data_IF_544282096462
#
_entry.id   IF_544282096462
#
_cell.length_a   1.000
_cell.length_b   1.000
_cell.length_c   1.000
_cell.angle_alpha   90.00
_cell.angle_beta   90.00
_cell.angle_gamma   90.00
#
_symmetry.space_group_name_H-M   'P 1'
#
loop_
_entity.id
_entity.type
_entity.pdbx_description
1 polymer ?
#
# COMPACT_ATOMS: atom_id res chain seq x y z
N UNK A 1 11.30 0.94 -34.49
CA UNK A 1 11.51 -0.75 -34.56
C UNK A 1 12.48 -0.94 -33.95
N UNK A 2 12.12 -1.34 -32.55
CA UNK A 2 12.96 -2.06 -31.55
C UNK A 2 12.97 -3.73 -31.96
N UNK A 3 14.36 -4.37 -32.00
CA UNK A 3 14.26 -5.96 -32.39
C UNK A 3 14.56 -6.36 -31.28
N UNK A 4 13.81 -7.20 -30.44
CA UNK A 4 13.90 -8.23 -29.05
C UNK A 4 14.57 -9.46 -29.73
N UNK A 5 15.61 -9.48 -29.22
CA UNK A 5 16.52 -10.69 -28.97
C UNK A 5 16.23 -12.10 -28.21
N UNK A 6 15.75 -12.71 -28.47
CA UNK A 6 14.91 -14.02 -27.84
C UNK A 6 16.69 -14.45 -26.84
N UNK A 7 16.80 -14.35 -25.58
CA UNK A 7 17.72 -15.10 -24.74
C UNK A 7 17.37 -16.38 -25.13
N UNK A 8 18.03 -17.35 -26.07
CA UNK A 8 18.08 -18.78 -25.87
C UNK A 8 18.49 -19.52 -24.46
N UNK A 9 17.29 -20.64 -23.46
CA UNK A 9 18.01 -21.30 -22.76
C UNK A 9 18.40 -22.48 -23.04
N UNK A 10 20.01 -22.16 -22.53
CA UNK A 10 20.89 -22.72 -22.62
C UNK A 10 20.55 -24.92 -22.45
N UNK A 11 20.24 -25.85 -23.51
CA UNK A 11 20.44 -26.81 -23.19
C UNK A 11 21.46 -27.41 -22.63
N UNK A 12 21.27 -27.80 -21.62
CA UNK A 12 22.53 -28.73 -20.64
C UNK A 12 21.49 -30.15 -21.61
N UNK A 13 22.28 -30.92 -22.18
CA UNK A 13 22.54 -32.59 -22.54
C UNK A 13 23.14 -33.12 -21.45
N UNK A 14 22.51 -33.72 -20.44
CA UNK A 14 23.05 -34.99 -19.30
C UNK A 14 22.95 -36.08 -20.14
N UNK A 15 24.33 -36.74 -20.21
CA UNK A 15 25.07 -38.23 -20.44
C UNK A 15 24.38 -38.83 -19.28
N UNK A 16 23.50 -39.92 -19.33
CA UNK A 16 23.19 -40.68 -18.68
C UNK A 16 23.89 -42.43 -19.42
N UNK A 17 24.81 -42.69 -18.11
CA UNK A 17 25.36 -43.79 -17.75
C UNK A 17 24.69 -44.73 -17.62
N UNK A 18 24.02 -45.69 -18.01
CA UNK A 18 23.63 -46.94 -17.46
C UNK A 18 23.76 -48.15 -16.85
N UNK A 19 23.95 -48.53 -15.96
CA UNK A 19 24.03 -49.83 -15.54
C UNK A 19 22.44 -50.16 -14.90
N UNK A 20 22.24 -51.94 -15.53
CA UNK A 20 21.28 -52.49 -15.68
C UNK A 20 21.46 -53.45 -14.27
N UNK A 21 21.21 -53.39 -13.35
CA UNK A 21 20.75 -54.86 -12.34
C UNK A 21 19.51 -54.25 -11.63
N UNK A 22 18.25 -55.76 -11.74
CA UNK A 22 17.55 -56.24 -10.89
C UNK A 22 16.49 -55.24 -10.60
N UNK A 23 15.35 -55.89 -10.90
CA UNK A 23 13.85 -55.20 -11.11
C UNK A 23 13.58 -55.25 -9.35
N UNK A 24 13.23 -54.20 -8.67
CA UNK A 24 12.34 -53.49 -7.91
C UNK A 24 11.95 -52.13 -8.17
N UNK A 25 10.68 -51.73 -8.61
CA UNK A 25 10.95 -50.37 -9.13
C UNK A 25 10.24 -49.49 -8.04
N UNK A 26 10.24 -48.05 -7.97
CA UNK A 26 9.76 -46.96 -7.40
C UNK A 26 9.72 -47.03 -5.96
N UNK A 27 10.41 -46.15 -5.39
CA UNK A 27 10.16 -44.88 -4.76
C UNK A 27 11.49 -43.42 -4.68
N UNK A 28 11.09 -43.23 -5.81
CA UNK A 28 11.47 -41.55 -5.84
C UNK A 28 10.48 -40.56 -5.60
N UNK A 29 9.94 -40.18 -4.28
CA UNK A 29 9.42 -38.96 -3.90
C UNK A 29 9.35 -38.58 -2.53
N UNK A 30 10.29 -37.94 -2.99
CA UNK A 30 10.46 -36.49 -2.33
C UNK A 30 10.57 -35.55 -3.17
N UNK A 31 8.88 -36.12 -4.19
CA UNK A 31 8.77 -34.54 -4.81
C UNK A 31 8.79 -33.49 -3.48
N UNK A 32 9.55 -32.41 -3.70
CA UNK A 32 9.82 -31.46 -3.20
C UNK A 32 8.21 -30.62 -2.90
N UNK A 33 8.01 -30.63 -1.92
CA UNK A 33 6.07 -30.06 -1.81
C UNK A 33 6.79 -28.33 -2.47
N UNK A 34 5.86 -28.35 -3.48
CA UNK A 34 6.06 -26.78 -4.12
C UNK A 34 5.65 -26.51 -2.80
N UNK A 35 6.82 -25.24 -3.01
CA UNK A 35 6.36 -24.16 -1.79
C UNK A 35 4.83 -23.94 -2.26
N UNK A 36 4.02 -23.40 -1.72
CA UNK A 36 2.60 -22.68 -1.92
C UNK A 36 2.76 -21.64 -1.75
N UNK A 37 2.39 -20.74 -3.49
CA UNK A 37 2.95 -19.41 -3.66
C UNK A 37 1.79 -18.78 -2.67
N UNK A 38 2.59 -17.75 -2.62
CA UNK A 38 1.78 -16.76 -1.81
C UNK A 38 0.80 -15.53 -2.34
N UNK A 39 1.10 -15.80 -3.47
CA UNK A 39 -0.20 -14.55 -4.58
C UNK A 39 0.40 -14.84 -6.06
N UNK A 40 -0.14 -14.13 -7.15
CA UNK A 40 0.26 -14.19 -8.70
C UNK A 40 0.32 -12.55 -9.06
N UNK A 41 1.35 -12.27 -9.84
CA UNK A 41 0.98 -10.87 -10.32
C UNK A 41 0.47 -11.60 -11.62
N UNK A 42 -0.36 -10.07 -12.30
CA UNK A 42 -0.91 -10.51 -13.19
C UNK A 42 -1.79 -9.25 -13.68
N UNK A 43 -1.83 -8.87 -14.90
CA UNK A 43 -2.36 -8.12 -15.80
C UNK A 43 -3.43 -7.68 -15.70
N UNK A 44 -4.54 -6.95 -15.62
CA UNK A 44 -5.93 -6.79 -15.57
C UNK A 44 -6.42 -5.62 -16.30
N UNK A 45 -6.81 -5.71 -17.37
CA UNK A 45 -7.48 -4.62 -18.04
C UNK A 45 -6.53 -2.99 -17.87
N UNK A 46 -5.36 -4.03 -18.45
CA UNK A 46 -3.98 -2.64 -18.28
C UNK A 46 -3.39 -2.15 -17.52
N UNK A 47 -4.04 -2.18 -16.12
CA UNK A 47 -3.41 -2.39 -14.73
C UNK A 47 -2.39 -3.96 -14.43
N UNK A 48 -1.33 -3.34 -13.69
CA UNK A 48 -0.86 -4.43 -13.13
C UNK A 48 -0.77 -4.95 -11.48
N UNK A 49 -1.66 -5.99 -10.83
CA UNK A 49 -2.11 -6.89 -9.99
C UNK A 49 -1.05 -7.50 -9.30
N UNK A 50 -1.18 -7.33 -8.10
CA UNK A 50 -0.60 -8.50 -6.66
C UNK A 50 -1.99 -8.87 -6.30
N UNK A 51 -1.90 -10.36 -6.18
CA UNK A 51 -3.32 -10.84 -5.27
C UNK A 51 -2.66 -11.84 -4.92
N UNK A 52 -2.70 -11.61 -3.47
CA UNK A 52 -2.74 -12.90 -2.27
C UNK A 52 -3.35 -13.76 -2.52
N UNK A 53 -3.31 -14.92 -2.05
CA UNK A 53 -4.33 -16.26 -1.68
C UNK A 53 -5.17 -16.04 -0.21
N UNK A 54 -6.06 -16.29 -0.60
CA UNK A 54 -7.14 -16.04 0.35
C UNK A 54 -6.37 -16.66 2.48
N UNK A 55 -6.14 -16.31 3.28
CA UNK A 55 -5.91 -16.21 4.58
C UNK A 55 -4.65 -16.35 4.88
N UNK A 56 -4.08 -16.07 3.97
CA UNK A 56 -2.12 -15.66 4.09
C UNK A 56 -1.82 -14.19 4.73
N UNK A 57 -1.13 -14.20 5.39
CA UNK A 57 -0.17 -12.42 5.92
C UNK A 57 1.10 -12.81 5.10
N UNK A 58 0.72 -11.67 4.35
CA UNK A 58 2.11 -11.30 2.74
C UNK A 58 2.78 -10.21 3.91
N UNK A 59 4.05 -9.86 4.01
CA UNK A 59 5.08 -9.07 4.14
C UNK A 59 6.11 -8.12 2.57
N UNK A 60 4.93 -7.48 1.93
CA UNK A 60 5.57 -6.48 0.76
C UNK A 60 6.10 -5.40 1.19
N UNK A 61 7.40 -5.17 0.07
CA UNK A 61 8.12 -3.85 0.14
C UNK A 61 8.41 -3.53 -1.55
N UNK A 62 7.67 -2.11 -2.25
CA UNK A 62 7.62 -1.92 -3.41
C UNK A 62 8.62 -1.01 -3.18
N UNK A 63 9.01 -0.47 -4.10
CA UNK A 63 10.04 0.15 -4.98
C UNK A 63 9.84 0.19 -5.99
N UNK A 64 10.40 1.83 -7.05
CA UNK A 64 10.40 1.82 -8.12
C UNK A 64 12.05 2.22 -8.54
N UNK A 65 12.07 1.60 -9.48
CA UNK A 65 13.48 2.23 -10.06
C UNK A 65 13.97 2.65 -11.45
N UNK A 66 14.38 3.87 -11.88
CA UNK A 66 14.34 3.95 -13.41
C UNK A 66 15.76 3.80 -13.88
N UNK A 67 15.71 3.54 -14.74
CA UNK A 67 16.59 2.82 -15.54
C UNK A 67 17.00 3.54 -16.95
N UNK A 68 18.25 3.60 -17.23
CA UNK A 68 18.69 4.58 -18.45
C UNK A 68 18.95 3.40 -19.48
N UNK A 69 17.96 3.36 -20.53
CA UNK A 69 18.94 2.44 -21.89
C UNK A 69 18.53 2.68 -22.93
N UNK A 70 19.70 2.90 -23.75
CA UNK A 70 19.59 3.51 -25.20
C UNK A 70 19.16 4.66 -25.41
N UNK A 71 19.58 5.78 -24.42
CA UNK A 71 18.87 6.97 -24.41
C UNK A 71 17.32 7.20 -23.69
N UNK A 72 16.80 6.25 -23.63
CA UNK A 72 15.14 6.07 -22.89
C UNK A 72 15.65 5.60 -21.61
N UNK A 73 14.11 6.15 -21.30
CA UNK A 73 14.01 5.95 -19.61
C UNK A 73 12.87 4.71 -19.90
N UNK A 74 13.48 3.71 -19.10
CA UNK A 74 12.44 2.81 -18.53
C UNK A 74 12.05 2.58 -17.04
N UNK A 75 10.92 2.34 -16.49
CA UNK A 75 10.75 2.26 -15.42
C UNK A 75 10.13 1.08 -14.68
N UNK A 76 10.64 0.76 -13.94
CA UNK A 76 10.54 -0.41 -13.46
C UNK A 76 10.18 -0.66 -11.54
N UNK A 77 8.70 -0.89 -11.47
CA UNK A 77 7.97 -1.66 -9.87
C UNK A 77 9.23 -2.98 -9.75
N UNK A 78 9.56 -2.64 -8.51
CA UNK A 78 10.40 -4.09 -7.80
C UNK A 78 9.09 -4.29 -6.44
N UNK A 79 8.99 -5.11 -6.44
CA UNK A 79 8.12 -6.03 -5.64
C UNK A 79 9.00 -7.10 -5.03
N UNK A 80 9.33 -7.24 -3.74
CA UNK A 80 10.39 -7.63 -2.54
C UNK A 80 9.41 -8.31 -1.36
N UNK A 81 9.24 -9.32 -1.67
CA UNK A 81 8.32 -10.22 -0.29
C UNK A 81 9.32 -10.78 0.75
N UNK A 82 8.77 -10.86 1.58
CA UNK A 82 9.85 -10.96 2.95
C UNK A 82 9.77 -12.17 3.98
N UNK A 83 8.94 -12.88 3.56
CA UNK A 83 8.02 -14.03 4.28
C UNK A 83 8.40 -15.51 3.40
N UNK A 84 9.44 -15.97 2.09
CA UNK A 84 9.62 -16.64 1.52
C UNK A 84 8.83 -17.47 1.34
N UNK A 85 7.30 -17.14 0.33
CA UNK A 85 6.74 -17.68 -0.12
C UNK A 85 6.94 -17.66 -1.84
N UNK A 86 6.94 -18.03 -3.09
CA UNK A 86 7.37 -18.33 -3.88
C UNK A 86 6.03 -17.17 -4.56
N UNK A 87 6.43 -16.30 -5.55
CA UNK A 87 5.20 -15.36 -6.34
C UNK A 87 5.30 -16.21 -7.55
N UNK A 88 4.08 -16.08 -7.86
CA UNK A 88 3.35 -16.80 -9.18
C UNK A 88 3.56 -15.32 -10.16
N UNK A 89 4.64 -15.39 -11.31
CA UNK A 89 4.20 -14.64 -12.52
C UNK A 89 2.82 -15.38 -13.63
N UNK A 90 2.04 -14.80 -13.62
CA UNK A 90 1.13 -15.65 -14.50
C UNK A 90 1.31 -15.20 -15.60
N UNK A 91 1.44 -16.19 -16.71
CA UNK A 91 1.19 -15.86 -18.28
C UNK A 91 0.70 -14.38 -18.73
N UNK A 92 -0.14 -13.39 -18.71
CA UNK A 92 -0.62 -12.43 -18.86
C UNK A 92 0.31 -11.57 -18.67
N UNK A 93 0.89 -11.34 -17.31
CA UNK A 93 2.07 -10.61 -16.95
C UNK A 93 3.60 -11.12 -17.11
N UNK A 94 3.63 -12.41 -17.62
CA UNK A 94 5.07 -12.83 -18.35
C UNK A 94 5.19 -12.48 -19.64
N UNK A 95 3.74 -11.66 -20.24
CA UNK A 95 4.19 -11.52 -21.70
C UNK A 95 4.93 -10.04 -22.00
N UNK A 96 5.29 -10.26 -22.92
CA UNK A 96 6.54 -8.59 -23.50
C UNK A 96 7.14 -8.18 -22.53
N UNK A 97 7.82 -9.33 -21.68
CA UNK A 97 8.63 -8.83 -20.52
C UNK A 97 8.40 -8.21 -19.40
N UNK A 98 7.21 -7.78 -19.41
CA UNK A 98 6.30 -6.82 -18.46
C UNK A 98 6.77 -7.23 -16.70
N UNK A 99 6.70 -8.39 -16.40
CA UNK A 99 7.70 -9.20 -15.27
C UNK A 99 8.13 -10.63 -15.37
N UNK A 100 9.68 -10.35 -14.77
CA UNK A 100 10.58 -11.04 -14.42
C UNK A 100 10.97 -11.25 -13.11
N UNK A 101 11.29 -12.55 -12.84
CA UNK A 101 12.53 -12.67 -11.72
C UNK A 101 13.85 -12.67 -12.22
N UNK A 102 14.41 -11.84 -11.24
CA UNK A 102 15.56 -11.63 -11.31
C UNK A 102 16.71 -12.56 -11.38
N UNK A 103 16.37 -13.61 -11.19
CA UNK A 103 16.90 -14.93 -11.18
C UNK A 103 15.98 -16.07 -11.02
N UNK A 104 16.42 -17.06 -12.27
CA UNK A 104 15.25 -18.31 -11.65
C UNK A 104 15.02 -19.40 -10.89
N UNK A 105 15.56 -18.84 -9.98
CA UNK A 105 16.05 -19.20 -8.16
C UNK A 105 15.62 -18.44 -7.11
N UNK A 106 15.01 -17.25 -7.55
CA UNK A 106 14.84 -16.06 -6.62
C UNK A 106 13.56 -15.63 -6.71
N UNK A 107 12.58 -16.73 -6.65
CA UNK A 107 11.02 -16.01 -6.65
C UNK A 107 10.26 -15.14 -5.44
N UNK A 108 11.08 -14.59 -4.51
CA UNK A 108 11.34 -13.49 -3.65
C UNK A 108 10.85 -12.02 -4.15
N UNK A 109 11.65 -11.83 -5.73
CA UNK A 109 11.83 -10.69 -5.78
C UNK A 109 10.97 -10.68 -7.21
N UNK A 110 10.16 -9.94 -7.26
CA UNK A 110 9.59 -10.23 -9.16
C UNK A 110 9.73 -8.37 -9.42
N UNK A 111 10.58 -8.58 -10.64
CA UNK A 111 11.06 -6.66 -11.75
C UNK A 111 10.02 -7.16 -12.62
N UNK A 112 8.99 -5.82 -12.07
CA UNK A 112 8.03 -5.49 -13.39
C UNK A 112 8.54 -4.33 -14.23
N UNK A 113 8.51 -4.37 -15.62
CA UNK A 113 8.58 -3.29 -16.22
C UNK A 113 6.76 -3.03 -16.76
N UNK A 114 6.81 -1.60 -16.84
CA UNK A 114 5.62 -0.73 -16.81
C UNK A 114 6.61 -0.27 -18.66
N UNK A 115 5.82 -1.14 -19.98
CA UNK A 115 6.40 -0.43 -21.05
C UNK A 115 5.11 0.85 -21.77
N UNK A 116 5.71 2.13 -21.64
CA UNK A 116 5.09 2.50 -22.44
C UNK A 116 4.63 2.97 -23.44
N UNK A 117 3.46 3.05 -24.38
CA UNK A 117 3.00 2.44 -25.52
C UNK A 117 3.16 3.89 -26.07
N UNK A 118 3.51 4.14 -26.97
CA UNK A 118 3.67 4.67 -27.69
C UNK A 118 2.47 5.95 -28.35
N UNK A 119 2.04 6.65 -27.17
CA UNK A 119 0.71 7.14 -28.29
C UNK A 119 -0.17 7.20 -26.98
N UNK A 120 -0.27 5.94 -25.90
CA UNK A 120 -0.39 5.95 -24.43
C UNK A 120 -0.85 7.26 -23.74
N UNK A 121 -1.44 7.46 -23.00
CA UNK A 121 -2.10 8.62 -22.14
C UNK A 121 -1.72 8.29 -20.72
N UNK A 122 -1.29 6.83 -20.72
CA UNK A 122 -1.68 6.06 -19.33
C UNK A 122 -0.46 6.54 -17.94
N UNK A 123 -1.16 6.72 -17.48
CA UNK A 123 -0.99 6.73 -15.68
C UNK A 123 -1.16 4.98 -15.23
N UNK A 124 -0.30 4.58 -15.67
CA UNK A 124 -0.20 2.78 -15.54
C UNK A 124 -0.02 2.70 -14.13
N UNK A 125 -1.57 3.07 -13.25
CA UNK A 125 -1.56 3.43 -12.15
C UNK A 125 -1.21 1.47 -11.38
N UNK A 126 0.10 1.68 -10.11
CA UNK A 126 0.00 0.49 -9.41
C UNK A 126 -0.65 -0.22 -8.65
N UNK A 127 -1.90 -0.82 -8.58
CA UNK A 127 -2.56 -1.32 -8.00
C UNK A 127 -2.02 -2.74 -6.88
N UNK A 128 -2.02 -2.93 -5.52
CA UNK A 128 -1.56 -3.85 -4.65
C UNK A 128 -2.38 -4.09 -4.24
N UNK A 129 -3.00 -5.35 -4.17
CA UNK A 129 -4.09 -6.17 -3.04
C UNK A 129 -3.34 -7.47 -2.17
N UNK A 130 -3.13 -6.48 -1.08
CA UNK A 130 -2.49 -7.76 0.00
C UNK A 130 -3.25 -8.88 0.41
N UNK A 131 -4.83 -9.00 0.23
CA UNK A 131 -5.68 -10.13 0.05
C UNK A 131 -6.10 -10.24 1.96
N UNK A 132 -6.55 -11.38 2.06
CA UNK A 132 -7.06 -11.84 3.43
C UNK A 132 -5.95 -12.02 4.47
N UNK A 133 -5.63 -11.49 5.69
CA UNK A 133 -4.80 -11.84 6.13
C UNK A 133 -4.40 -10.12 7.06
N UNK A 134 -3.43 -10.90 8.07
CA UNK A 134 -2.57 -9.22 8.39
C UNK A 134 -1.65 -9.09 8.30
N UNK A 135 -1.35 -8.26 7.64
CA UNK A 135 -0.70 -8.34 5.59
C UNK A 135 0.24 -6.67 6.47
N UNK A 136 1.50 -6.72 5.71
CA UNK A 136 2.27 -5.34 5.85
C UNK A 136 2.32 -4.87 4.31
N UNK A 137 1.97 -3.80 4.03
CA UNK A 137 2.73 -2.65 2.77
C UNK A 137 3.53 -1.88 3.39
N UNK A 138 5.04 -1.94 2.34
CA UNK A 138 5.67 -0.60 2.59
C UNK A 138 6.26 -0.39 1.05
N UNK A 139 5.79 1.15 0.99
CA UNK A 139 6.29 1.84 -0.01
C UNK A 139 7.49 2.60 0.36
N UNK A 140 9.01 2.87 -0.16
CA UNK A 140 10.37 3.36 0.22
C UNK A 140 10.36 4.55 0.27
N UNK A 141 10.60 4.80 1.15
CA UNK A 141 10.28 6.59 1.45
C UNK A 141 11.23 7.36 0.14
N UNK A 142 12.14 6.82 -0.45
CA UNK A 142 12.75 7.47 -1.64
C UNK A 142 12.07 7.00 -3.04
N UNK A 143 11.24 6.14 -2.86
CA UNK A 143 10.36 5.95 -4.06
C UNK A 143 9.37 7.00 -4.69
N UNK A 144 9.48 7.18 -6.16
CA UNK A 144 8.96 8.12 -7.14
C UNK A 144 7.57 7.34 -7.39
N UNK A 145 7.49 6.50 -6.45
CA UNK A 145 5.84 5.23 -7.19
C UNK A 145 4.59 5.59 -7.23
N UNK A 146 3.97 6.15 -8.19
CA UNK A 146 2.54 6.02 -8.01
C UNK A 146 1.98 4.60 -7.67
N UNK A 147 1.27 4.52 -6.29
CA UNK A 147 0.86 2.99 -5.92
C UNK A 147 -0.37 3.28 -5.35
N UNK A 148 -1.41 2.65 -5.34
CA UNK A 148 -2.36 2.53 -4.22
C UNK A 148 -2.42 1.10 -4.18
N UNK A 149 -2.58 1.19 -2.69
CA UNK A 149 -2.46 -0.19 -1.45
C UNK A 149 -3.56 -0.16 -0.84
N UNK A 150 -3.84 -1.47 -1.57
CA UNK A 150 -5.94 -2.50 -0.75
C UNK A 150 -4.76 -3.15 0.64
N UNK A 151 -5.08 -2.81 1.49
CA UNK A 151 -4.80 -3.93 3.13
C UNK A 151 -5.55 -5.42 3.00
N UNK A 152 -6.92 -5.22 2.77
CA UNK A 152 -7.78 -6.05 2.44
C UNK A 152 -8.28 -6.60 3.87
N UNK A 153 -8.61 -8.18 4.33
CA UNK A 153 -9.47 -7.87 5.20
C UNK A 153 -8.14 -8.64 6.53
N UNK A 154 -8.24 -7.68 7.58
CA UNK A 154 -7.45 -8.46 8.90
C UNK A 154 -6.50 -6.82 9.25
N UNK A 155 -5.44 -6.84 10.24
CA UNK A 155 -5.35 -5.94 10.65
C UNK A 155 -3.86 -6.14 10.29
N UNK A 156 -3.84 -4.42 9.23
CA UNK A 156 -2.80 -4.76 8.25
C UNK A 156 -1.51 -3.76 8.55
N UNK A 157 -0.53 -3.38 8.50
CA UNK A 157 0.36 -2.11 8.57
C UNK A 157 0.73 -1.82 6.99
N UNK A 158 0.20 -0.28 6.70
CA UNK A 158 0.62 0.11 5.62
C UNK A 158 1.56 1.69 5.92
N UNK A 159 2.81 1.77 5.02
CA UNK A 159 3.48 2.53 5.10
C UNK A 159 3.54 3.31 3.34
N UNK A 160 3.37 3.95 3.04
CA UNK A 160 3.45 4.90 1.87
C UNK A 160 4.19 6.30 2.16
N UNK A 161 4.35 6.67 1.13
CA UNK A 161 5.18 8.06 0.60
C UNK A 161 4.10 8.97 0.33
N UNK A 162 4.66 10.53 0.49
CA UNK A 162 3.67 11.25 -0.13
C UNK A 162 3.13 11.06 -1.74
N UNK A 163 3.26 9.74 -2.75
CA UNK A 163 2.46 9.76 -3.97
C UNK A 163 2.06 8.22 -3.32
N UNK A 164 1.81 8.22 -2.73
CA UNK A 164 0.88 6.87 -2.26
C UNK A 164 -0.80 7.28 -1.95
N UNK A 165 -1.54 6.02 -2.11
CA UNK A 165 -3.05 6.14 -1.77
C UNK A 165 -2.81 4.76 -0.92
N UNK A 166 -3.25 4.89 0.17
CA UNK A 166 -3.96 3.61 1.08
C UNK A 166 -4.82 3.17 1.69
N UNK A 167 -5.22 2.20 1.02
CA UNK A 167 -6.48 1.74 1.82
C UNK A 167 -6.40 0.21 2.74
N UNK A 168 -7.03 0.73 4.14
CA UNK A 168 -6.88 -0.50 5.12
C UNK A 168 -7.84 -1.41 4.88
N UNK A 169 -9.15 -1.10 4.84
CA UNK A 169 -10.14 -1.78 4.24
C UNK A 169 -10.88 -2.54 5.59
N UNK A 170 -11.37 -3.42 5.55
CA UNK A 170 -11.82 -4.53 6.44
C UNK A 170 -10.55 -4.78 7.97
N UNK A 171 -10.78 -4.10 8.92
CA UNK A 171 -9.79 -4.69 10.25
C UNK A 171 -9.56 -2.98 11.22
N UNK A 172 -8.17 -3.78 12.06
CA UNK A 172 -7.74 -2.61 12.80
C UNK A 172 -6.50 -2.65 12.49
N UNK A 173 -6.33 -1.37 11.66
CA UNK A 173 -5.18 -1.23 10.19
C UNK A 173 -3.52 -0.26 11.27
N UNK A 174 -2.86 -0.16 10.57
CA UNK A 174 -1.98 1.16 11.18
C UNK A 174 -1.34 1.17 9.61
N UNK A 175 -1.49 2.55 9.51
CA UNK A 175 -1.41 3.61 8.32
C UNK A 175 -0.15 4.52 8.07
N UNK A 176 0.73 4.72 7.61
CA UNK A 176 1.41 5.57 8.23
C UNK A 176 2.30 6.12 6.66
N UNK A 177 1.96 7.12 6.42
CA UNK A 177 2.17 8.50 5.27
C UNK A 177 0.95 8.17 4.14
N UNK A 178 1.44 8.55 3.27
CA UNK A 178 0.15 8.11 2.09
C UNK A 178 0.40 9.72 1.91
N UNK A 179 -0.63 10.34 0.89
CA UNK A 179 -1.11 12.02 0.65
C UNK A 179 -1.28 11.85 -0.94
N UNK A 180 -1.29 10.93 -1.64
CA UNK A 180 -1.63 10.96 -2.90
C UNK A 180 -1.06 11.97 -4.17
N UNK A 181 -1.57 11.40 -5.41
CA UNK A 181 -1.65 12.86 -6.09
C UNK A 181 -3.43 12.98 -5.95
N UNK A 182 -3.24 14.83 -5.94
CA UNK A 182 -4.51 15.44 -5.46
C UNK A 182 -5.23 15.60 -4.40
N UNK A 183 -4.02 15.15 -3.46
CA UNK A 183 -4.75 15.26 -1.93
C UNK A 183 -5.50 14.21 -1.45
N UNK A 184 -5.61 12.81 -1.80
CA UNK A 184 -6.41 11.89 -1.76
C UNK A 184 -4.86 11.08 -0.91
N UNK A 185 -5.30 10.75 0.63
CA UNK A 185 -4.55 10.39 1.43
C UNK A 185 -4.85 8.82 2.24
N UNK A 186 -4.92 8.91 2.84
CA UNK A 186 -5.35 7.37 3.55
C UNK A 186 -6.76 6.94 4.17
N UNK A 187 -7.23 6.27 4.05
CA UNK A 187 -8.55 5.66 4.24
C UNK A 187 -8.00 4.29 5.06
N UNK A 188 -8.61 4.43 6.56
CA UNK A 188 -8.78 3.38 7.51
C UNK A 188 -10.07 2.07 7.35
N UNK A 189 -11.32 2.55 7.33
CA UNK A 189 -11.91 1.35 6.73
C UNK A 189 -12.44 1.14 7.31
N UNK A 190 -13.33 -0.25 7.66
CA UNK A 190 -14.14 -0.71 8.84
C UNK A 190 -12.86 -1.45 9.90
N UNK A 191 -13.37 -0.81 11.39
CA UNK A 191 -12.79 -1.26 12.29
C UNK A 191 -12.00 -0.37 13.09
N UNK A 192 -10.91 -0.02 14.17
CA UNK A 192 -10.30 1.13 15.13
C UNK A 192 -9.06 1.36 14.62
N UNK A 193 -8.78 2.28 13.49
CA UNK A 193 -8.10 2.25 13.14
C UNK A 193 -6.94 3.48 13.19
N UNK A 194 -5.37 3.06 13.00
CA UNK A 194 -4.65 4.18 13.43
C UNK A 194 -3.77 5.14 12.24
N UNK A 195 -4.36 6.38 11.82
CA UNK A 195 -3.81 6.87 10.46
C UNK A 195 -2.54 7.54 11.24
N UNK A 196 -1.18 7.72 11.11
CA UNK A 196 -0.52 8.49 11.35
C UNK A 196 0.54 9.13 9.87
N UNK A 197 1.12 10.63 10.14
CA UNK A 197 1.65 11.01 9.17
C UNK A 197 0.91 11.43 7.85
N UNK A 198 -0.28 11.99 8.19
CA UNK A 198 -1.20 12.26 7.35
C UNK A 198 -0.90 13.33 6.56
N UNK A 199 -0.72 13.39 5.56
CA UNK A 199 -0.17 14.82 4.72
C UNK A 199 -1.15 15.34 4.03
N UNK A 200 -1.94 14.90 4.11
CA UNK A 200 -3.56 15.61 2.96
C UNK A 200 -4.84 15.05 3.55
N UNK A 201 -5.86 14.40 2.80
CA UNK A 201 -7.21 14.02 3.45
C UNK A 201 -7.07 12.77 3.84
N UNK A 202 -6.97 12.30 5.40
CA UNK A 202 -6.95 11.12 5.97
C UNK A 202 -8.48 10.85 6.05
N UNK A 203 -8.63 9.56 6.25
CA UNK A 203 -10.25 9.15 6.44
C UNK A 203 -9.98 8.16 7.80
N UNK A 204 -10.26 8.07 8.89
CA UNK A 204 -10.72 6.97 9.78
C UNK A 204 -12.06 5.73 8.94
N UNK A 205 -13.57 6.20 8.86
CA UNK A 205 -13.97 5.51 8.21
C UNK A 205 -14.75 5.01 9.50
N UNK A 206 -14.97 3.63 10.01
CA UNK A 206 -16.01 3.23 10.55
C UNK A 206 -15.59 2.31 11.65
N UNK A 207 -15.90 2.63 12.73
CA UNK A 207 -15.07 2.27 13.89
C UNK A 207 -14.20 3.54 15.31
N UNK A 208 -13.77 2.97 16.01
CA UNK A 208 -12.93 4.43 16.71
C UNK A 208 -11.37 4.31 16.07
N UNK A 209 -11.68 5.42 15.60
CA UNK A 209 -10.14 6.04 14.99
C UNK A 209 -8.91 6.67 15.67
N UNK A 210 -7.92 6.61 15.35
CA UNK A 210 -7.01 7.85 15.79
C UNK A 210 -6.16 8.18 14.78
N UNK A 211 -6.57 9.38 14.62
CA UNK A 211 -5.52 10.02 13.35
C UNK A 211 -4.44 11.13 13.80
N UNK A 212 -3.55 11.17 12.97
CA UNK A 212 -2.45 12.08 13.22
C UNK A 212 -1.75 12.71 12.42
N UNK A 213 -1.77 14.16 12.09
CA UNK A 213 -1.78 14.72 11.07
C UNK A 213 0.12 14.29 10.77
N UNK A 214 0.39 14.87 9.75
CA UNK A 214 1.79 15.19 9.04
C UNK A 214 2.52 16.49 10.23
N UNK A 215 4.18 16.17 10.70
CA UNK A 215 4.62 17.02 11.41
C UNK A 215 5.21 17.57 10.07
N UNK A 216 4.57 18.76 9.71
CA UNK A 216 5.20 19.70 8.13
C UNK A 216 5.97 21.00 9.25
N UNK A 217 6.95 21.13 8.66
CA UNK A 217 7.95 22.49 8.67
C UNK A 217 7.21 23.67 7.44
N UNK A 218 6.47 23.17 6.64
CA UNK A 218 6.30 23.69 5.54
C UNK A 218 4.68 24.63 5.74
N UNK A 219 3.96 24.59 7.15
CA UNK A 219 2.84 25.01 6.86
C UNK A 219 1.43 24.81 6.50
N UNK A 220 1.83 23.49 5.54
CA UNK A 220 0.58 22.47 4.96
C UNK A 220 -1.05 22.75 6.08
N UNK A 221 -1.76 22.35 5.29
CA UNK A 221 -3.21 22.09 5.86
C UNK A 221 -3.46 20.38 5.86
N UNK A 222 -3.32 20.02 7.02
CA UNK A 222 -4.08 18.61 7.06
C UNK A 222 -5.50 18.60 7.09
N UNK A 223 -6.01 17.50 6.65
CA UNK A 223 -7.07 17.34 6.54
C UNK A 223 -7.72 15.61 7.34
N UNK A 224 -8.20 16.02 8.24
CA UNK A 224 -8.21 14.65 9.39
C UNK A 224 -9.80 14.49 9.51
N UNK A 225 -10.44 13.16 8.67
CA UNK A 225 -11.84 13.14 8.64
C UNK A 225 -11.75 11.93 9.37
N UNK A 226 -12.32 11.13 11.15
CA UNK A 226 -12.73 10.75 11.49
C UNK A 226 -14.35 9.56 11.13
N UNK A 227 -15.13 10.49 10.73
CA UNK A 227 -16.10 9.70 10.08
C UNK A 227 -17.17 8.95 11.04
N UNK A 228 -17.38 7.88 11.20
CA UNK A 228 -18.47 6.63 12.03
C UNK A 228 -17.37 6.36 13.29
N UNK A 229 -17.70 6.97 14.30
CA UNK A 229 -16.99 6.58 15.65
C UNK A 229 -16.91 7.17 16.77
N UNK A 230 -15.84 7.14 17.83
CA UNK A 230 -15.79 7.83 19.06
C UNK A 230 -13.90 8.29 18.69
N UNK A 231 -13.87 9.04 18.17
CA UNK A 231 -12.85 9.16 16.84
C UNK A 231 -11.54 9.99 17.69
N UNK A 232 -10.20 9.73 18.18
CA UNK A 232 -9.77 10.84 18.22
C UNK A 232 -8.32 11.61 16.90
N UNK A 233 -8.70 12.95 16.77
CA UNK A 233 -7.87 13.07 15.64
C UNK A 233 -6.63 14.90 16.38
N UNK A 234 -5.76 14.42 15.84
CA UNK A 234 -4.68 15.16 16.62
C UNK A 234 -4.26 15.92 15.33
N UNK A 235 -3.95 17.52 14.70
CA UNK A 235 -3.40 18.30 13.88
C UNK A 235 -2.04 18.41 13.88
N UNK A 236 -1.50 18.88 14.98
CA UNK A 236 -0.13 18.74 15.01
C UNK A 236 0.30 20.31 15.02
N UNK A 237 1.40 20.39 14.29
CA UNK A 237 1.47 22.49 13.62
C UNK A 237 0.87 22.36 12.73
N UNK A 238 0.53 23.37 12.45
CA UNK A 238 0.13 23.63 10.86
C UNK A 238 -1.02 24.70 10.85
N UNK A 239 -2.70 24.64 9.96
CA UNK A 239 -3.45 25.26 10.07
C UNK A 239 -4.40 24.07 9.35
N UNK A 240 -4.64 23.46 10.26
CA UNK A 240 -5.53 22.14 10.22
C UNK A 240 -7.04 22.20 10.04
N UNK A 241 -7.05 20.83 9.59
CA UNK A 241 -8.42 20.51 9.46
C UNK A 241 -9.22 19.56 9.89
N UNK A 242 -9.87 19.44 10.82
CA UNK A 242 -10.19 18.18 11.68
C UNK A 242 -11.77 17.92 11.61
N UNK A 243 -12.80 17.09 11.13
CA UNK A 243 -13.84 16.81 11.23
C UNK A 243 -13.90 15.39 12.16
N UNK A 244 -14.80 15.45 13.46
CA UNK A 244 -15.05 14.36 14.68
C UNK A 244 -15.75 13.00 13.40
N UNK A 245 -17.36 13.67 13.03
CA UNK A 245 -18.15 13.00 12.33
C UNK A 245 -19.42 12.64 13.23
N UNK A 246 -19.57 11.27 13.94
CA UNK A 246 -20.42 10.79 14.03
C UNK A 246 -20.08 10.07 15.28
N UNK A 247 -20.12 10.49 16.43
CA UNK A 247 -19.77 9.81 17.79
C UNK A 247 -19.78 10.80 18.65
N UNK A 248 -18.63 10.48 19.89
CA UNK A 248 -18.45 11.05 20.76
C UNK A 248 -16.61 11.31 20.46
N UNK A 249 -16.53 12.86 19.94
CA UNK A 249 -14.55 12.59 19.45
C UNK A 249 -13.85 13.27 20.06
N UNK A 250 -12.92 13.30 19.93
CA UNK A 250 -12.11 14.15 20.74
C UNK A 250 -10.99 14.97 19.71
N UNK A 251 -10.67 15.85 19.36
CA UNK A 251 -10.29 16.56 18.16
C UNK A 251 -9.55 17.74 19.11
N UNK A 252 -8.12 17.94 18.25
CA UNK A 252 -6.81 18.33 18.99
C UNK A 252 -5.96 19.59 17.70
N UNK A 253 -6.71 20.62 17.48
CA UNK A 253 -5.81 21.41 16.61
C UNK A 253 -4.17 21.63 16.59
N UNK A 254 -3.80 22.26 18.32
CA UNK A 254 -2.40 21.53 18.85
C UNK A 254 -1.79 23.21 18.19
N UNK A 255 -1.25 23.50 17.56
CA UNK A 255 -0.29 24.33 17.35
C UNK A 255 -0.89 24.96 15.57
N UNK A 256 -1.56 26.08 15.74
CA UNK A 256 -2.17 26.44 14.56
C UNK A 256 -3.11 27.66 14.31
N UNK A 257 -3.85 27.73 13.26
CA UNK A 257 -4.94 28.20 13.00
C UNK A 257 -6.05 27.02 12.45
N UNK A 258 -6.67 26.29 13.14
CA UNK A 258 -7.04 25.03 12.70
C UNK A 258 -8.87 25.31 12.63
N UNK A 259 -9.43 24.07 12.60
CA UNK A 259 -10.94 24.54 11.71
C UNK A 259 -11.09 22.84 12.34
N UNK A 260 -11.67 23.14 13.21
CA UNK A 260 -12.30 21.67 14.33
C UNK A 260 -14.09 21.84 14.32
N UNK A 261 -14.46 20.70 13.67
CA UNK A 261 -15.73 19.91 13.39
C UNK A 261 -15.91 18.99 14.21
N UNK A 262 -16.87 18.94 15.45
CA UNK A 262 -17.00 17.66 16.15
C UNK A 262 -18.44 17.11 15.59
N UNK A 263 -19.40 17.66 15.06
CA UNK A 263 -20.39 17.45 14.13
C UNK A 263 -21.30 16.60 14.96
N UNK A 264 -21.95 15.40 14.75
CA UNK A 264 -22.68 15.06 15.84
C UNK A 264 -22.70 14.31 16.98
N UNK A 265 -22.68 14.27 18.10
CA UNK A 265 -23.08 13.34 19.53
C UNK A 265 -21.96 14.18 20.50
N UNK A 266 -20.99 14.01 21.62
CA UNK A 266 -20.96 14.92 22.68
C UNK A 266 -19.60 15.01 22.50
N UNK A 267 -18.84 16.14 22.21
CA UNK A 267 -17.49 16.15 21.31
C UNK A 267 -16.69 16.79 22.53
N UNK A 268 -15.19 16.18 22.44
CA UNK A 268 -14.66 18.03 23.26
C UNK A 268 -13.55 18.02 22.17
N UNK A 269 -13.48 19.35 22.20
CA UNK A 269 -12.79 20.33 20.78
C UNK A 269 -11.85 21.04 21.40
N UNK A 270 -10.66 20.85 21.60
CA UNK A 270 -9.62 21.94 21.83
C UNK A 270 -8.72 22.39 20.59
N UNK A 271 -8.86 24.00 20.23
CA UNK A 271 -8.09 24.59 19.16
C UNK A 271 -6.49 24.44 19.24
N UNK A 272 -6.02 24.99 21.01
CA UNK A 272 -4.63 24.82 20.81
C UNK A 272 -4.61 26.47 20.65
N UNK A 273 -3.22 26.46 20.47
CA UNK A 273 -2.11 27.76 20.28
C UNK A 273 -2.63 28.38 18.48
N UNK A 274 -3.35 30.10 19.14
CA UNK A 274 -3.48 30.57 17.50
C UNK A 274 -4.85 30.86 17.52
N UNK A 275 -5.66 31.12 16.28
CA UNK A 275 -6.86 32.09 15.94
C UNK A 275 -7.70 30.19 15.53
N UNK A 276 -8.16 29.52 16.02
CA UNK A 276 -8.95 28.58 15.80
C UNK A 276 -10.27 28.84 15.28
N UNK A 277 -11.11 27.96 14.64
CA UNK A 277 -12.41 27.74 14.68
C UNK A 277 -12.77 26.81 15.23
N UNK A 278 -14.12 26.55 16.03
CA UNK A 278 -14.73 25.25 16.54
C UNK A 278 -16.19 25.13 16.51
N UNK A 279 -16.37 24.30 16.45
CA UNK A 279 -17.58 24.21 16.16
C UNK A 279 -18.05 22.43 16.80
N UNK A 280 -18.77 22.56 17.62
CA UNK A 280 -19.10 21.15 18.65
C UNK A 280 -20.18 20.50 17.32
N UNK A 281 -21.72 21.11 17.38
CA UNK A 281 -22.53 20.64 16.49
C UNK A 281 -23.59 20.21 16.91
N UNK A 282 -24.16 19.32 16.95
CA UNK A 282 -25.58 18.55 17.50
C UNK A 282 -24.86 17.98 18.79
N UNK A 283 -25.24 18.23 19.83
CA UNK A 283 -25.05 17.13 21.07
C UNK A 283 -24.51 18.08 22.27
N UNK A 284 -24.11 17.71 23.36
CA UNK A 284 -23.36 18.13 24.52
C UNK A 284 -21.87 18.64 24.09
N UNK A 285 -21.51 19.58 24.42
CA UNK A 285 -20.06 19.67 23.65
C UNK A 285 -18.99 20.22 24.29
N UNK A 286 -17.75 20.09 24.70
CA UNK A 286 -17.03 20.92 25.54
C UNK A 286 -15.79 21.54 24.57
N UNK A 287 -15.82 22.65 24.64
CA UNK A 287 -14.78 23.45 23.57
C UNK A 287 -13.90 24.78 24.74
N UNK A 288 -12.65 24.47 23.81
CA UNK A 288 -11.73 25.03 24.83
C UNK A 288 -10.46 25.59 23.86
N UNK A 289 -10.52 26.97 23.85
CA UNK A 289 -10.08 28.06 22.66
C UNK A 289 -8.55 28.28 23.50
N UNK A 290 -7.31 28.42 23.50
CA UNK A 290 -6.46 28.89 24.16
C UNK A 290 -5.93 30.32 23.94
#
# INVERSE_FOLDING_TARGET
MRTHRRIAAATTTALALTFALGATALTASTAQAATPKAGTLRHTDGELWYKANAGQANRLTVSVKVEVRDNEFDTYYILTFRDHADIAIDATAAAQDECVYPTATDHTVARCAVGIPNGSDDSDDFDVDLGDGNDTGTIAADSSAYVTVYGGKGNDVLRGNGSTVLYGQDGNDRIGGGGGIWGIGAFGGAGNDVLTECFSACHGGAGNDSLTGGADSDGNENALYGDDGNDILHGLAGTDFLYGGKGNDRLYGDEGNDTLYGNSGNDVLHGGAGRDTLSGGPGTDKVYQN
#
